data_IF_966382486820
#
_entry.id   IF_966382486820
#
_cell.length_a   1.000
_cell.length_b   1.000
_cell.length_c   1.000
_cell.angle_alpha   90.00
_cell.angle_beta   90.00
_cell.angle_gamma   90.00
#
_symmetry.space_group_name_H-M   'P 1'
#
loop_
_entity.id
_entity.type
_entity.pdbx_description
1 polymer ?
#
# COMPACT_ATOMS: atom_id res chain seq x y z
N UNK A 1 7.83 -10.13 25.66
CA UNK A 1 7.80 -10.09 24.24
C UNK A 1 6.09 -10.80 23.39
N UNK A 2 5.47 -9.85 23.40
CA UNK A 2 4.27 -10.51 23.15
C UNK A 2 4.22 -10.86 21.64
N UNK A 3 4.72 -12.14 21.18
CA UNK A 3 4.00 -12.55 19.73
C UNK A 3 2.84 -11.91 19.34
N UNK A 4 2.52 -11.00 18.55
CA UNK A 4 1.67 -10.06 17.27
C UNK A 4 1.20 -11.89 16.82
N UNK A 5 0.46 -12.29 17.01
CA UNK A 5 -0.57 -13.55 16.61
C UNK A 5 -0.66 -13.29 15.03
N UNK A 6 -0.97 -13.94 14.03
CA UNK A 6 -1.51 -13.48 12.62
C UNK A 6 -2.97 -13.63 12.53
N UNK A 7 -3.70 -13.75 13.72
CA UNK A 7 -4.97 -13.97 14.25
C UNK A 7 -5.79 -12.62 14.04
N UNK A 8 -5.00 -11.32 14.42
CA UNK A 8 -6.06 -9.98 14.29
C UNK A 8 -6.15 -9.46 12.90
N UNK A 9 -4.76 -9.92 11.90
CA UNK A 9 -5.48 -9.26 10.61
C UNK A 9 -6.98 -10.19 10.35
N UNK A 10 -8.14 -8.88 10.40
CA UNK A 10 -9.27 -9.46 9.55
C UNK A 10 -9.66 -9.98 8.19
N UNK A 11 -8.60 -11.22 7.64
CA UNK A 11 -8.17 -11.54 6.57
C UNK A 11 -10.10 -11.66 6.40
N UNK A 12 -10.96 -12.06 6.72
CA UNK A 12 -12.25 -12.36 6.75
C UNK A 12 -13.03 -10.74 5.72
N UNK A 13 -12.49 -9.78 5.67
CA UNK A 13 -12.42 -8.63 5.15
C UNK A 13 -11.96 -8.31 4.01
N UNK A 14 -10.50 -9.63 3.64
CA UNK A 14 -10.13 -9.12 2.29
C UNK A 14 -10.95 -10.11 1.63
N UNK A 15 -11.31 -9.07 0.25
CA UNK A 15 -10.95 -10.21 -1.04
C UNK A 15 -10.49 -11.25 -1.52
N UNK A 16 -11.30 -12.53 -1.65
CA UNK A 16 -10.31 -13.54 -2.14
C UNK A 16 -9.55 -13.26 -2.76
N UNK A 17 -9.50 -12.85 -4.22
CA UNK A 17 -8.39 -12.73 -4.81
C UNK A 17 -7.32 -12.39 -3.97
N UNK A 18 -7.74 -11.32 -3.03
CA UNK A 18 -5.99 -10.47 -2.48
C UNK A 18 -5.67 -11.18 -1.39
N UNK A 19 -6.47 -12.42 -1.15
CA UNK A 19 -5.44 -13.35 0.03
C UNK A 19 -3.80 -13.78 -0.20
N UNK A 20 -4.01 -13.68 -1.17
CA UNK A 20 -2.41 -14.45 -2.04
C UNK A 20 -1.51 -13.17 -1.92
N UNK A 21 -1.95 -11.94 -2.11
CA UNK A 21 -0.75 -10.73 -2.09
C UNK A 21 -1.18 -10.63 -0.22
N UNK A 22 -1.60 -10.49 0.46
CA UNK A 22 -2.00 -10.76 1.42
C UNK A 22 -0.36 -11.51 2.45
N UNK A 23 -0.64 -12.87 1.84
CA UNK A 23 -0.02 -13.76 2.33
C UNK A 23 1.70 -13.41 1.90
N UNK A 24 1.89 -13.18 0.52
CA UNK A 24 3.18 -12.48 0.14
C UNK A 24 3.93 -10.98 0.39
N UNK A 25 2.82 -10.39 1.09
CA UNK A 25 3.31 -9.03 2.03
C UNK A 25 3.46 -9.80 3.20
N UNK A 26 3.38 -10.84 3.81
CA UNK A 26 3.11 -10.89 5.43
C UNK A 26 4.76 -11.44 5.27
N UNK A 27 4.48 -13.30 4.10
CA UNK A 27 6.12 -13.51 3.84
C UNK A 27 7.16 -12.62 3.41
N UNK A 28 7.11 -11.53 3.36
CA UNK A 28 8.36 -10.41 2.57
C UNK A 28 8.85 -10.90 1.37
N UNK A 29 8.16 -11.73 0.72
CA UNK A 29 7.85 -12.19 -0.75
C UNK A 29 7.99 -11.27 -2.07
N UNK A 30 9.72 -11.10 -2.25
CA UNK A 30 9.95 -10.49 -3.21
C UNK A 30 9.24 -10.46 -5.01
N UNK A 31 8.82 -9.64 -5.42
CA UNK A 31 9.03 -8.20 -5.32
C UNK A 31 7.81 -7.36 -4.55
N UNK A 32 6.95 -8.30 -4.04
CA UNK A 32 5.56 -7.72 -3.84
C UNK A 32 5.69 -7.07 -2.61
N UNK A 33 6.77 -7.33 -1.45
CA UNK A 33 6.87 -6.76 -0.20
C UNK A 33 7.99 -5.24 -0.54
N UNK A 34 9.01 -5.74 -1.09
CA UNK A 34 9.17 -4.37 -1.61
C UNK A 34 8.82 -3.93 -2.18
N UNK A 35 7.64 -3.29 -3.01
CA UNK A 35 6.63 -2.24 -3.03
C UNK A 35 6.08 -1.86 -2.24
N UNK A 36 5.93 -2.53 -1.31
CA UNK A 36 5.28 -1.94 -0.01
C UNK A 36 6.11 -1.26 0.34
N UNK A 37 7.71 -1.19 0.63
CA UNK A 37 8.48 -0.62 1.32
C UNK A 37 8.34 0.68 0.50
N UNK A 38 8.70 0.42 -0.98
CA UNK A 38 8.31 2.36 -1.59
C UNK A 38 7.94 2.63 -1.28
N UNK A 39 6.36 2.31 -1.26
CA UNK A 39 4.69 3.22 -1.20
C UNK A 39 5.52 3.72 0.15
N UNK A 40 5.41 3.11 1.03
CA UNK A 40 5.60 3.50 2.58
C UNK A 40 6.44 5.00 2.85
N UNK A 41 7.93 4.62 1.80
CA UNK A 41 9.05 5.55 2.29
C UNK A 41 8.48 6.81 1.64
N UNK A 42 8.02 6.41 0.08
CA UNK A 42 6.95 8.01 -0.81
C UNK A 42 6.17 8.63 0.18
N UNK A 43 5.24 7.98 0.59
CA UNK A 43 4.26 8.52 1.60
C UNK A 43 5.20 8.71 2.72
N UNK A 44 6.00 9.00 3.00
CA UNK A 44 6.54 9.19 4.19
C UNK A 44 6.84 10.73 4.20
N UNK A 45 7.85 10.14 2.81
CA UNK A 45 8.63 11.51 2.55
C UNK A 45 7.66 12.84 2.37
N UNK A 46 6.87 12.54 1.75
CA UNK A 46 5.14 13.48 1.42
C UNK A 46 4.59 14.05 2.50
N UNK A 47 4.56 13.59 3.41
CA UNK A 47 3.79 13.61 4.52
C UNK A 47 4.84 14.48 5.17
N UNK A 48 5.95 13.96 5.72
CA UNK A 48 7.19 14.51 6.31
C UNK A 48 7.27 16.46 5.49
N UNK A 49 7.19 16.52 4.27
CA UNK A 49 7.41 17.29 3.30
C UNK A 49 5.79 18.42 3.71
N UNK A 50 4.60 18.03 3.71
CA UNK A 50 3.79 18.42 4.07
C UNK A 50 3.68 19.03 5.71
N UNK A 51 4.27 18.53 6.60
CA UNK A 51 3.90 18.66 8.16
C UNK A 51 5.06 20.23 8.22
N UNK A 52 5.62 20.16 7.27
CA UNK A 52 7.02 21.52 7.01
C UNK A 52 6.34 22.74 6.65
N UNK A 53 5.23 22.10 6.09
CA UNK A 53 4.63 23.03 5.29
C UNK A 53 3.35 23.48 6.16
N UNK A 54 2.97 23.39 7.53
CA UNK A 54 2.00 23.14 8.57
C UNK A 54 0.75 22.05 8.10
N UNK A 55 0.88 21.42 7.19
CA UNK A 55 -0.22 20.76 7.03
C UNK A 55 -0.45 19.52 7.70
N UNK A 56 -1.81 19.22 8.70
CA UNK A 56 -1.88 17.49 9.47
C UNK A 56 -2.39 16.59 8.72
N UNK A 57 -2.73 16.68 7.64
CA UNK A 57 -3.22 15.60 6.52
C UNK A 57 -2.88 16.06 5.02
N UNK A 58 -2.08 14.83 4.02
CA UNK A 58 -3.11 15.23 2.80
C UNK A 58 -2.93 13.92 1.96
N UNK A 59 -3.74 13.85 0.66
CA UNK A 59 -4.05 12.96 -0.45
C UNK A 59 -2.51 12.47 -1.12
N UNK A 60 -2.23 11.60 -0.92
CA UNK A 60 -1.39 11.17 -1.60
C UNK A 60 -2.00 10.40 -2.45
N UNK A 61 -1.21 10.26 -3.94
CA UNK A 61 -2.12 9.50 -5.45
C UNK A 61 -0.70 8.49 -5.38
N UNK A 62 -1.36 7.53 -5.58
CA UNK A 62 -0.36 6.32 -6.18
C UNK A 62 -1.14 6.24 -7.58
N UNK A 63 -0.57 6.22 -8.66
CA UNK A 63 -0.32 5.58 -9.83
C UNK A 63 0.31 4.44 -10.53
N UNK A 64 -0.25 3.29 -10.70
CA UNK A 64 0.23 1.85 -10.40
C UNK A 64 1.04 1.77 -11.57
N UNK A 65 0.99 2.54 -12.86
CA UNK A 65 1.68 2.64 -14.38
C UNK A 65 3.08 3.37 -13.95
N UNK A 66 3.16 4.44 -13.37
CA UNK A 66 4.43 5.12 -12.85
C UNK A 66 5.20 4.33 -11.81
N UNK A 67 4.80 3.94 -10.76
CA UNK A 67 4.94 2.80 -10.10
C UNK A 67 5.64 1.89 -10.86
N UNK A 68 4.77 1.07 -11.34
CA UNK A 68 6.11 -0.29 -11.83
C UNK A 68 7.01 0.68 -13.17
N UNK A 69 7.22 1.84 -14.03
CA UNK A 69 8.48 2.34 -14.06
C UNK A 69 9.15 2.51 -13.49
N UNK A 70 9.26 2.86 -11.66
CA UNK A 70 9.96 3.36 -11.18
C UNK A 70 10.61 2.34 -10.45
N UNK A 71 9.74 1.51 -9.92
CA UNK A 71 9.96 -0.15 -9.42
C UNK A 71 11.10 -0.69 -10.50
N UNK A 72 10.91 -0.67 -11.39
CA UNK A 72 11.80 -1.44 -12.57
C UNK A 72 12.86 -1.03 -12.87
N UNK A 73 13.01 0.10 -12.48
CA UNK A 73 14.73 0.85 -12.72
C UNK A 73 15.10 0.29 -11.10
N UNK A 74 14.77 -0.22 -10.21
CA UNK A 74 15.59 -0.79 -8.91
C UNK A 74 15.61 -1.96 -8.97
N UNK A 75 14.36 -2.88 -9.04
CA UNK A 75 14.34 -4.21 -9.16
C UNK A 75 13.74 -5.03 -10.73
N UNK A 76 14.82 -5.49 -10.94
CA UNK A 76 14.21 -6.59 -12.29
C UNK A 76 13.41 -7.24 -12.31
N UNK A 77 12.27 -7.75 -11.83
CA UNK A 77 11.46 -8.52 -11.99
C UNK A 77 10.07 -9.21 -13.12
N UNK A 78 9.79 -10.08 -13.80
CA UNK A 78 8.51 -10.14 -14.69
C UNK A 78 7.73 -10.24 -13.93
N UNK A 79 7.65 -10.36 -12.46
CA UNK A 79 6.25 -10.20 -11.72
C UNK A 79 6.20 -8.73 -11.35
N UNK A 80 6.47 -7.84 -11.14
CA UNK A 80 6.30 -6.34 -11.45
C UNK A 80 5.19 -6.09 -12.94
N UNK A 81 4.30 -6.47 -12.60
CA UNK A 81 3.19 -5.66 -13.85
C UNK A 81 2.41 -4.74 -12.87
N UNK A 82 1.66 -4.39 -13.69
CA UNK A 82 0.73 -3.31 -13.30
C UNK A 82 -0.46 -3.74 -12.86
N UNK A 83 -1.25 -5.01 -12.85
CA UNK A 83 -2.06 -5.74 -12.24
C UNK A 83 -1.77 -6.34 -11.34
N UNK A 84 -0.47 -6.83 -10.88
CA UNK A 84 0.58 -7.33 -9.56
C UNK A 84 0.60 -6.48 -8.62
N UNK A 85 0.98 -5.06 -9.20
CA UNK A 85 1.08 -3.83 -8.55
C UNK A 85 -0.36 -3.29 -7.90
N UNK A 86 -1.33 -3.16 -8.63
CA UNK A 86 -2.79 -2.87 -8.43
C UNK A 86 -3.39 -3.77 -7.02
N UNK A 87 -3.12 -5.58 -7.10
CA UNK A 87 -3.25 -6.11 -6.80
C UNK A 87 -2.67 -5.77 -4.77
N UNK A 88 -1.18 -5.87 -5.43
CA UNK A 88 -0.51 -5.27 -3.48
C UNK A 88 -0.41 -4.23 -2.83
N UNK A 89 -0.94 -3.27 -3.58
CA UNK A 89 -1.57 -1.93 -2.99
C UNK A 89 -2.71 -2.06 -1.86
N UNK A 90 -3.95 -2.84 -2.88
CA UNK A 90 -5.35 -3.24 -2.58
C UNK A 90 -4.77 -4.35 -1.39
N UNK A 91 -3.97 -5.21 -1.35
CA UNK A 91 -3.86 -6.24 -0.34
C UNK A 91 -2.95 -5.50 0.91
N UNK A 92 -2.12 -4.59 0.63
CA UNK A 92 -1.57 -3.75 1.28
C UNK A 92 -2.51 -3.01 2.56
N UNK A 93 -3.45 -2.39 1.85
CA UNK A 93 -4.15 -1.39 2.53
C UNK A 93 -5.49 -2.36 3.46
N UNK A 94 -5.59 -3.45 2.70
CA UNK A 94 -6.22 -4.20 3.72
C UNK A 94 -6.11 -4.99 4.95
N UNK A 95 -4.79 -5.16 4.48
CA UNK A 95 -4.22 -5.78 5.49
C UNK A 95 -3.32 -4.91 6.93
N UNK A 96 -3.44 -3.56 6.47
CA UNK A 96 -3.15 -2.11 7.40
C UNK A 96 -4.21 -1.95 8.14
N UNK A 97 -5.28 -2.59 7.41
CA UNK A 97 -6.83 -2.21 8.15
C UNK A 97 -7.45 -0.94 7.63
N UNK A 98 -7.12 0.00 6.58
CA UNK A 98 -7.16 0.57 5.87
C UNK A 98 -8.79 0.69 5.37
N UNK A 99 -9.96 1.56 5.38
CA UNK A 99 -10.88 1.31 4.62
C UNK A 99 -11.79 2.15 3.73
N UNK A 100 -11.65 1.75 2.62
CA UNK A 100 -12.42 2.29 1.38
C UNK A 100 -13.37 3.40 1.75
N UNK A 101 -13.24 4.65 0.95
CA UNK A 101 -13.97 5.86 1.31
C UNK A 101 -13.74 6.77 2.65
N UNK A 102 -13.64 6.06 3.27
CA UNK A 102 -12.76 6.85 5.06
C UNK A 102 -11.18 7.05 4.64
N UNK A 103 -10.54 6.18 4.49
CA UNK A 103 -8.52 6.35 4.43
C UNK A 103 -8.61 6.11 3.00
N UNK A 104 -8.70 5.87 2.33
CA UNK A 104 -8.55 5.69 0.89
C UNK A 104 -10.17 5.26 -0.50
N UNK A 105 -9.31 5.74 -1.21
CA UNK A 105 -10.30 5.61 -2.50
C UNK A 105 -9.71 5.13 -4.01
N UNK A 106 -10.43 5.07 -4.99
CA UNK A 106 -10.34 4.58 -6.09
C UNK A 106 -10.54 5.57 -7.32
N UNK A 107 -9.95 5.73 -8.33
CA UNK A 107 -10.28 6.76 -9.18
C UNK A 107 -10.13 5.95 -10.50
N UNK A 108 -11.27 5.69 -11.60
CA UNK A 108 -10.91 5.05 -12.75
C UNK A 108 -10.62 6.21 -13.97
N UNK A 109 -9.71 6.11 -14.53
CA UNK A 109 -9.72 6.82 -15.86
C UNK A 109 -10.76 6.66 -16.90
N UNK A 110 -11.00 7.18 -18.00
CA UNK A 110 -11.88 6.85 -18.81
C UNK A 110 -11.37 5.50 -20.12
N UNK A 111 -9.90 5.37 -19.72
CA UNK A 111 -9.33 4.39 -20.86
C UNK A 111 -9.19 3.05 -19.43
N UNK A 112 -9.78 2.89 -18.87
CA UNK A 112 -9.68 1.59 -17.20
C UNK A 112 -8.33 1.82 -16.37
N UNK A 113 -7.67 2.40 -16.45
CA UNK A 113 -6.66 2.94 -15.61
C UNK A 113 -7.05 3.77 -14.08
N UNK A 114 -6.60 2.89 -13.22
CA UNK A 114 -6.83 2.78 -11.61
C UNK A 114 -5.98 3.83 -10.79
N UNK A 115 -6.20 4.58 -10.62
CA UNK A 115 -5.48 5.58 -9.34
C UNK A 115 -5.85 4.92 -7.91
N UNK A 116 -4.73 5.15 -6.96
CA UNK A 116 -5.04 4.77 -5.76
C UNK A 116 -4.57 6.40 -4.87
N UNK A 117 -5.78 6.36 -3.89
CA UNK A 117 -6.10 7.96 -3.37
C UNK A 117 -5.88 7.52 -1.87
N UNK A 118 -5.00 8.33 -1.06
CA UNK A 118 -4.72 7.69 0.09
C UNK A 118 -4.78 8.92 1.16
N UNK A 119 -5.25 8.84 2.06
CA UNK A 119 -5.34 10.27 2.96
C UNK A 119 -4.41 9.95 4.38
N UNK A 120 -3.19 10.76 4.15
CA UNK A 120 -2.10 10.45 4.81
C UNK A 120 -2.49 10.98 5.85
N UNK A 121 -2.34 10.87 7.39
CA UNK A 121 -2.28 11.43 8.68
C UNK A 121 -1.58 10.12 9.54
N UNK A 122 -1.06 10.89 11.04
CA UNK A 122 -0.71 10.19 11.91
C UNK A 122 -1.27 8.69 11.89
N UNK A 123 -2.74 8.77 12.07
CA UNK A 123 -3.05 7.84 12.16
C UNK A 123 -3.13 6.83 11.25
N UNK A 124 -3.74 6.58 10.13
CA UNK A 124 -3.68 5.95 8.68
C UNK A 124 -1.84 5.73 8.59
N UNK A 125 -1.07 6.39 8.82
CA UNK A 125 0.52 5.87 8.71
C UNK A 125 0.82 5.04 9.29
N UNK A 126 0.56 4.96 11.05
CA UNK A 126 0.34 4.08 11.93
C UNK A 126 -0.20 2.90 11.47
N UNK A 127 -1.50 2.90 11.03
CA UNK A 127 -1.97 1.42 10.18
C UNK A 127 -0.91 1.27 9.35
N UNK A 128 -0.74 2.06 8.53
CA UNK A 128 0.07 1.64 7.21
C UNK A 128 1.27 0.75 7.97
N UNK A 129 1.97 1.10 8.83
CA UNK A 129 2.89 0.85 9.52
C UNK A 129 2.89 -1.01 10.12
N UNK A 130 1.86 -0.97 10.69
CA UNK A 130 1.78 -2.03 11.46
C UNK A 130 2.12 -3.66 10.65
N UNK A 131 1.79 -3.75 9.11
CA UNK A 131 1.53 -4.72 8.94
C UNK A 131 3.83 -4.99 8.45
N UNK A 132 4.61 -4.05 8.24
CA UNK A 132 6.13 -4.68 8.68
C UNK A 132 6.96 -4.76 9.92
N UNK A 133 5.94 -4.43 10.88
CA UNK A 133 6.06 -4.71 11.90
C UNK A 133 6.66 -5.81 12.39
N UNK A 134 5.41 -7.20 11.86
CA UNK A 134 5.22 -8.57 11.85
C UNK A 134 5.83 -9.54 11.72
#
# INVERSE_FOLDING_TARGET
MESISIGEIQLSKVPIPLINYVNLIIKKSFPYYDIVKFLLMEMEIHYQNAQKEGMSEIVYTINPRMLQEEIQKMIKSDKITTVNICRTILAFFHLAGLKEREDFFITTTSSGRKNYHVKVTPQTFNLLLKPLLV
#
